data_IF_115922844580
#
_entry.id   IF_115922844580
#
_cell.length_a   1.000
_cell.length_b   1.000
_cell.length_c   1.000
_cell.angle_alpha   90.00
_cell.angle_beta   90.00
_cell.angle_gamma   90.00
#
_symmetry.space_group_name_H-M   'P 1'
#
loop_
_entity.id
_entity.type
_entity.pdbx_description
1 polymer ?
#
# COMPACT_ATOMS: atom_id res chain seq x y z
N UNK A 1 15.21 -16.65 -17.44
CA UNK A 1 15.70 -15.27 -16.66
C UNK A 1 15.51 -14.01 -17.47
N UNK A 2 16.38 -13.99 -18.60
CA UNK A 2 16.65 -12.82 -19.27
C UNK A 2 15.05 -12.44 -20.13
N UNK A 3 14.23 -12.99 -20.33
CA UNK A 3 13.27 -12.80 -20.98
C UNK A 3 12.05 -11.94 -19.93
N UNK A 4 11.95 -12.55 -19.08
CA UNK A 4 11.16 -12.39 -17.87
C UNK A 4 11.66 -10.89 -17.27
N UNK A 5 13.28 -10.96 -17.43
CA UNK A 5 13.67 -9.39 -16.56
C UNK A 5 13.13 -8.20 -17.30
N UNK A 6 13.35 -8.71 -19.30
CA UNK A 6 13.20 -7.59 -20.31
C UNK A 6 11.54 -6.81 -20.00
N UNK A 7 10.56 -8.16 -20.18
CA UNK A 7 9.56 -7.88 -19.57
C UNK A 7 8.74 -6.85 -17.93
N UNK A 8 9.76 -7.65 -17.56
CA UNK A 8 9.29 -6.94 -16.17
C UNK A 8 10.26 -5.30 -16.44
N UNK A 9 11.10 -4.69 -16.61
CA UNK A 9 12.24 -3.63 -17.00
C UNK A 9 10.92 -3.14 -17.89
N UNK A 10 10.16 -3.41 -19.39
CA UNK A 10 9.33 -2.85 -20.05
C UNK A 10 8.37 -3.04 -19.28
N UNK A 11 7.48 -3.50 -18.84
CA UNK A 11 6.10 -3.33 -17.81
C UNK A 11 6.31 -1.88 -16.70
N UNK A 12 7.23 -2.33 -16.27
CA UNK A 12 7.89 -1.16 -15.12
C UNK A 12 8.03 0.42 -16.00
N UNK A 13 8.62 0.05 -16.64
CA UNK A 13 9.40 1.88 -17.17
C UNK A 13 7.86 2.13 -17.82
N UNK A 14 7.45 1.24 -18.53
CA UNK A 14 5.70 1.78 -19.22
C UNK A 14 4.71 2.57 -17.86
N UNK A 15 4.86 1.68 -17.10
CA UNK A 15 4.43 2.41 -15.80
C UNK A 15 4.59 3.50 -15.26
N UNK A 16 5.64 3.80 -14.85
CA UNK A 16 6.95 5.11 -15.07
C UNK A 16 6.42 5.95 -15.71
N UNK A 17 6.43 6.18 -17.11
CA UNK A 17 6.24 6.99 -18.37
C UNK A 17 4.60 7.19 -18.03
N UNK A 18 3.62 6.14 -18.44
CA UNK A 18 2.45 6.54 -17.75
C UNK A 18 2.09 7.31 -16.51
N UNK A 19 2.84 7.15 -15.35
CA UNK A 19 2.40 8.17 -14.14
C UNK A 19 2.09 9.14 -14.45
N UNK A 20 3.57 9.70 -15.41
CA UNK A 20 3.85 11.28 -15.48
C UNK A 20 2.99 11.85 -16.51
N UNK A 21 2.07 11.15 -17.08
CA UNK A 21 1.36 11.56 -18.09
C UNK A 21 0.17 12.12 -17.67
N UNK A 22 -0.41 11.49 -16.20
CA UNK A 22 -1.89 11.73 -15.81
C UNK A 22 -1.59 13.10 -15.06
N UNK A 23 -3.02 13.59 -15.58
CA UNK A 23 -2.96 14.78 -14.55
C UNK A 23 -3.46 14.66 -13.67
N UNK A 24 -3.32 15.11 -12.43
CA UNK A 24 -3.47 15.04 -10.79
C UNK A 24 -3.18 13.39 -10.24
N UNK A 25 -2.30 13.20 -10.72
CA UNK A 25 -1.85 11.69 -10.19
C UNK A 25 -1.63 11.28 -8.82
N UNK A 26 -1.51 11.98 -8.11
CA UNK A 26 -1.33 12.09 -6.79
C UNK A 26 -2.87 11.63 -6.04
N UNK A 27 -3.85 12.20 -6.81
CA UNK A 27 -5.36 11.62 -6.18
C UNK A 27 -5.35 10.13 -6.61
N UNK A 28 -5.20 9.72 -7.74
CA UNK A 28 -4.76 8.28 -7.80
C UNK A 28 -4.15 6.85 -7.23
N UNK A 29 -2.64 8.29 -6.85
CA UNK A 29 -1.69 7.28 -5.69
C UNK A 29 -2.31 7.35 -4.36
N UNK A 30 -3.24 8.14 -3.75
CA UNK A 30 -3.56 8.05 -2.79
C UNK A 30 -4.48 7.01 -2.14
N UNK A 31 -5.09 6.89 -3.38
CA UNK A 31 -6.12 5.52 -3.63
C UNK A 31 -5.26 4.47 -3.62
N UNK A 32 -4.10 3.98 -4.57
CA UNK A 32 -3.46 3.42 -4.67
C UNK A 32 -2.37 2.48 -3.20
N UNK A 33 -2.20 3.99 -2.56
CA UNK A 33 -1.34 3.38 -1.45
C UNK A 33 -2.40 2.91 -0.31
N UNK A 34 -3.33 3.23 -0.49
CA UNK A 34 -4.69 2.67 0.76
C UNK A 34 -4.90 1.18 0.13
N UNK A 35 -5.06 1.35 -1.05
CA UNK A 35 -4.93 -0.41 -1.21
C UNK A 35 -3.83 -1.26 -1.13
N UNK A 36 -2.65 -1.05 -1.14
CA UNK A 36 -2.00 -1.41 -0.70
C UNK A 36 -1.68 -1.77 0.83
N UNK A 37 -1.97 -0.59 1.59
CA UNK A 37 -1.93 -1.40 2.66
C UNK A 37 -3.02 -1.86 3.72
N UNK A 38 -4.10 -2.14 2.45
CA UNK A 38 -5.14 -2.63 2.84
C UNK A 38 -5.05 -4.46 2.33
N UNK A 39 -4.29 -4.88 1.11
CA UNK A 39 -3.68 -5.42 0.88
C UNK A 39 -2.53 -6.66 1.77
N UNK A 40 -1.88 -5.24 1.91
CA UNK A 40 -0.38 -5.73 2.85
C UNK A 40 -0.48 -5.95 4.05
N UNK A 41 -1.84 -5.87 5.13
CA UNK A 41 -1.98 -6.04 5.97
C UNK A 41 -2.70 -7.03 6.17
N UNK A 42 -3.81 -7.06 5.17
CA UNK A 42 -4.72 -8.70 4.90
C UNK A 42 -3.48 -9.81 4.66
N UNK A 43 -2.49 -9.82 4.39
CA UNK A 43 -1.56 -11.13 4.25
C UNK A 43 -1.20 -11.24 5.88
N UNK A 44 -1.53 -10.36 6.54
CA UNK A 44 -0.79 -10.54 8.05
C UNK A 44 -2.20 -10.86 8.97
N UNK A 45 -3.51 -10.89 8.43
CA UNK A 45 -4.49 -11.43 9.01
C UNK A 45 -5.53 -10.36 9.29
N UNK A 46 -5.24 -9.00 8.61
CA UNK A 46 -6.51 -7.56 8.98
C UNK A 46 -7.90 -7.91 8.02
N UNK A 47 -8.73 -7.89 8.77
CA UNK A 47 -10.08 -8.14 8.06
C UNK A 47 -10.87 -7.01 7.76
N UNK A 48 -10.07 -5.68 7.33
CA UNK A 48 -10.96 -4.40 6.87
C UNK A 48 -11.41 -4.47 5.85
N UNK A 49 -12.19 -4.03 5.10
CA UNK A 49 -12.67 -3.58 3.80
C UNK A 49 -12.20 -2.59 3.13
N UNK A 50 -12.00 -1.60 2.11
CA UNK A 50 -11.57 -0.97 1.49
C UNK A 50 -12.09 0.38 1.57
N UNK A 51 -13.42 -0.08 1.91
CA UNK A 51 -14.57 1.42 2.42
C UNK A 51 -14.29 1.83 3.60
N UNK A 52 -14.07 0.55 4.77
CA UNK A 52 -13.99 0.45 6.05
C UNK A 52 -12.49 1.79 6.47
N UNK A 53 -11.27 1.13 5.41
CA UNK A 53 -10.25 1.55 5.52
C UNK A 53 -10.35 3.44 5.09
N UNK A 54 -11.20 3.74 4.60
CA UNK A 54 -11.61 5.14 4.53
C UNK A 54 -12.50 6.05 4.93
N UNK A 55 -13.02 5.26 5.76
CA UNK A 55 -13.76 5.97 6.53
C UNK A 55 -12.78 6.72 8.07
N UNK A 56 -13.82 7.62 8.33
CA UNK A 56 -13.10 8.66 9.35
C UNK A 56 -12.88 7.25 10.66
N UNK A 57 -11.86 7.12 12.03
CA UNK A 57 -12.05 6.93 13.01
C UNK A 57 -13.06 6.72 13.89
N UNK A 58 -14.28 7.94 13.75
CA UNK A 58 -15.09 7.96 14.55
C UNK A 58 -16.04 6.91 14.36
N UNK A 59 -16.12 7.04 12.44
CA UNK A 59 -17.51 6.04 12.20
C UNK A 59 -17.17 4.56 11.78
N UNK A 60 -15.62 4.43 12.71
CA UNK A 60 -15.60 2.35 12.56
C UNK A 60 -16.29 2.07 13.68
N UNK A 61 -16.55 0.91 13.75
CA UNK A 61 -17.21 0.09 14.39
C UNK A 61 -15.83 -0.02 15.69
N UNK A 62 -16.07 0.10 17.19
CA UNK A 62 -15.18 -0.31 17.87
C UNK A 62 -14.53 -1.66 17.81
N UNK A 63 -14.49 -2.66 17.45
CA UNK A 63 -14.40 -3.89 17.34
C UNK A 63 -13.14 -4.01 15.85
N UNK A 64 -13.09 -3.09 14.74
CA UNK A 64 -12.35 -3.01 13.73
C UNK A 64 -11.76 -1.68 13.93
N UNK A 65 -11.57 -1.20 15.10
CA UNK A 65 -10.69 -0.06 15.14
C UNK A 65 -9.59 -0.07 15.23
N UNK A 66 -8.36 -1.21 15.87
CA UNK A 66 -7.21 -1.26 15.74
C UNK A 66 -7.01 -2.24 14.54
N UNK A 67 -7.57 -2.79 13.63
CA UNK A 67 -7.25 -3.18 12.61
C UNK A 67 -7.67 -1.22 11.58
N UNK A 68 -8.36 -0.76 11.63
CA UNK A 68 -8.62 0.47 11.03
C UNK A 68 -7.06 1.16 11.37
N UNK A 69 -6.29 1.14 11.91
CA UNK A 69 -5.30 2.03 12.94
C UNK A 69 -4.15 1.63 12.00
N UNK A 70 -3.66 -0.04 12.02
CA UNK A 70 -2.86 -0.82 11.20
C UNK A 70 -2.36 -0.58 9.84
N UNK A 71 -3.88 -0.41 9.49
CA UNK A 71 -3.87 0.65 7.74
C UNK A 71 -3.34 1.55 8.01
N UNK A 72 -3.96 2.73 8.34
CA UNK A 72 -3.63 4.32 8.33
C UNK A 72 -2.04 4.33 9.39
N UNK A 73 -1.32 3.18 9.94
CA UNK A 73 -0.11 3.29 10.44
C UNK A 73 0.68 2.90 8.96
N UNK A 74 0.33 1.72 8.07
CA UNK A 74 1.05 1.23 7.13
C UNK A 74 1.64 2.53 5.74
N UNK A 75 0.25 3.37 5.62
CA UNK A 75 0.47 4.45 4.98
C UNK A 75 1.05 5.34 5.85
N UNK A 76 1.00 5.98 6.63
CA UNK A 76 2.09 7.16 7.53
C UNK A 76 3.34 6.55 7.43
N UNK A 77 3.85 4.65 7.26
CA UNK A 77 5.20 4.48 7.81
C UNK A 77 5.30 4.74 5.93
N UNK A 78 4.45 4.64 5.03
CA UNK A 78 5.17 4.71 3.29
C UNK A 78 5.32 5.79 3.13
N UNK A 79 4.36 6.95 3.32
CA UNK A 79 4.68 8.40 3.35
C UNK A 79 5.88 8.93 4.56
N UNK A 80 6.20 8.47 5.25
CA UNK A 80 7.30 9.06 5.63
C UNK A 80 8.56 7.91 5.20
N UNK A 81 8.85 6.65 4.55
CA UNK A 81 9.73 5.91 3.87
C UNK A 81 10.20 7.19 2.58
N UNK A 82 8.52 7.42 1.99
CA UNK A 82 8.80 8.46 0.46
C UNK A 82 9.32 9.73 0.94
N UNK A 83 9.12 10.33 1.66
CA UNK A 83 9.59 11.73 1.95
C UNK A 83 11.01 11.52 2.37
N UNK A 84 11.60 10.33 3.10
CA UNK A 84 13.04 10.31 3.63
C UNK A 84 14.03 9.75 2.36
N UNK A 85 12.68 8.53 1.66
CA UNK A 85 14.35 8.59 0.58
C UNK A 85 14.16 9.81 -0.95
N UNK A 86 12.92 10.06 -0.99
CA UNK A 86 12.50 11.56 -2.12
C UNK A 86 13.30 12.83 -2.50
N UNK A 87 12.54 13.12 -1.13
CA UNK A 87 12.67 14.57 -0.61
C UNK A 87 14.00 15.06 0.18
N UNK A 88 14.52 13.99 1.00
CA UNK A 88 15.22 14.37 2.26
C UNK A 88 16.72 13.37 1.74
N UNK A 89 16.57 12.82 0.93
CA UNK A 89 17.73 12.20 -0.33
C UNK A 89 18.35 10.96 0.80
N UNK A 90 17.32 10.69 2.06
CA UNK A 90 18.25 9.78 2.51
C UNK A 90 18.70 8.21 1.95
N UNK A 91 19.72 7.85 2.63
CA UNK A 91 20.13 6.67 1.93
C UNK A 91 19.15 5.78 2.50
N UNK A 92 19.00 4.67 1.63
CA UNK A 92 18.20 3.42 2.63
C UNK A 92 18.92 2.44 3.36
N UNK A 93 18.58 2.24 4.59
CA UNK A 93 19.53 1.77 5.60
C UNK A 93 18.50 1.20 6.78
N UNK A 94 18.84 0.49 7.32
CA UNK A 94 18.36 -0.33 8.49
C UNK A 94 17.63 0.82 9.43
N UNK A 95 18.14 1.88 9.78
CA UNK A 95 18.08 3.03 10.29
C UNK A 95 16.65 3.73 9.53
N UNK A 96 16.23 3.97 8.45
CA UNK A 96 15.41 4.11 7.82
C UNK A 96 13.95 2.94 7.83
N UNK A 97 14.23 2.05 7.95
CA UNK A 97 13.83 0.42 8.33
C UNK A 97 13.16 0.80 10.07
N UNK A 98 13.96 0.85 10.92
CA UNK A 98 13.43 1.13 11.97
C UNK A 98 12.17 2.25 12.37
N UNK A 99 12.95 3.52 11.66
CA UNK A 99 12.00 4.50 11.48
C UNK A 99 10.32 4.57 11.07
N UNK A 100 10.60 3.86 9.68
CA UNK A 100 9.06 3.54 9.08
C UNK A 100 8.40 1.99 10.17
N UNK A 101 9.06 1.38 11.12
CA UNK A 101 8.75 -0.14 11.89
C UNK A 101 7.85 0.63 13.25
N UNK A 102 8.81 1.70 13.82
CA UNK A 102 8.14 2.91 14.73
C UNK A 102 6.76 3.09 14.40
N UNK A 103 6.50 4.27 13.52
CA UNK A 103 5.55 4.58 12.90
C UNK A 103 4.69 2.92 12.65
N UNK A 104 4.95 1.83 12.25
CA UNK A 104 4.10 1.23 11.34
C UNK A 104 3.05 0.57 13.48
N UNK A 105 4.02 0.09 14.41
CA UNK A 105 3.13 -0.41 15.61
C UNK A 105 2.74 0.70 15.71
N UNK A 106 2.74 1.84 15.94
CA UNK A 106 2.16 2.90 17.14
C UNK A 106 0.61 2.52 16.85
N UNK A 107 0.32 2.87 18.74
CA UNK A 107 -0.83 2.24 19.12
C UNK A 107 -1.57 1.36 18.61
N UNK A 108 -1.32 0.21 18.34
CA UNK A 108 -1.70 -1.09 17.58
C UNK A 108 -0.87 -2.27 18.49
N UNK A 109 -2.11 -3.45 17.93
CA UNK A 109 -1.48 -5.04 18.41
C UNK A 109 -0.24 -5.02 19.16
N UNK A 110 0.82 -4.36 18.21
CA UNK A 110 2.39 -4.78 17.79
C UNK A 110 3.35 -3.92 18.68
N UNK A 111 2.31 -2.78 19.55
CA UNK A 111 2.85 -1.97 20.61
C UNK A 111 4.29 -2.16 21.48
N UNK A 112 3.77 -3.51 22.04
CA UNK A 112 4.80 -4.01 23.49
C UNK A 112 5.76 -5.29 22.39
N UNK A 113 5.75 -4.95 21.16
CA UNK A 113 6.86 -5.30 20.05
C UNK A 113 8.06 -4.24 19.87
N UNK A 114 8.37 -3.59 20.33
CA UNK A 114 9.96 -2.84 20.66
C UNK A 114 9.74 -2.11 19.51
N UNK A 115 8.43 -0.78 18.82
CA UNK A 115 8.72 -0.39 17.51
C UNK A 115 9.95 0.27 17.57
N UNK A 116 10.49 0.65 16.04
CA UNK A 116 11.56 1.20 15.98
C UNK A 116 12.54 0.27 16.56
N UNK A 117 12.81 -0.84 17.06
CA UNK A 117 13.69 -1.64 17.59
C UNK A 117 14.45 -2.81 16.88
N UNK A 118 14.98 -3.50 16.76
CA UNK A 118 15.59 -4.18 15.71
C UNK A 118 15.41 -5.42 17.27
N UNK A 119 14.90 -6.62 17.30
CA UNK A 119 14.52 -8.35 18.07
C UNK A 119 16.10 -7.98 18.96
N UNK A 120 15.80 -8.45 20.44
CA UNK A 120 17.13 -8.31 21.00
C UNK A 120 16.57 -9.86 21.73
N UNK A 121 15.51 -10.66 21.31
CA UNK A 121 15.48 -12.36 21.62
C UNK A 121 14.77 -12.86 20.47
N UNK A 122 15.25 -14.16 20.60
CA UNK A 122 14.76 -14.93 18.97
C UNK A 122 13.20 -15.32 19.00
N UNK A 123 13.18 -15.03 17.53
CA UNK A 123 11.49 -15.15 16.93
C UNK A 123 11.61 -16.57 16.32
N UNK A 124 10.88 -16.78 15.51
CA UNK A 124 10.43 -17.57 14.65
C UNK A 124 8.72 -17.57 14.15
N UNK A 125 8.95 -18.19 12.57
CA UNK A 125 8.13 -17.68 11.55
C UNK A 125 6.82 -19.52 11.52
N UNK A 126 5.62 -19.14 12.15
CA UNK A 126 5.14 -20.63 11.66
C UNK A 126 5.44 -21.39 13.22
N UNK A 127 4.17 -22.30 13.61
CA UNK A 127 3.80 -22.81 14.86
C UNK A 127 3.94 -22.14 16.13
N UNK A 128 4.13 -23.14 17.06
CA UNK A 128 3.65 -22.02 18.43
C UNK A 128 5.04 -21.98 19.10
N UNK A 129 5.82 -23.23 18.86
CA UNK A 129 7.14 -22.48 19.52
C UNK A 129 8.47 -22.85 18.23
N UNK A 130 9.94 -22.64 18.48
CA UNK A 130 11.31 -22.71 17.87
C UNK A 130 11.35 -24.05 17.05
N UNK A 131 10.83 -25.36 18.06
CA UNK A 131 10.62 -26.96 17.62
C UNK A 131 9.92 -27.21 16.61
N UNK A 132 8.79 -26.56 16.67
CA UNK A 132 7.85 -26.93 15.32
C UNK A 132 7.67 -25.45 14.66
N UNK A 133 8.57 -24.46 14.72
CA UNK A 133 8.73 -23.38 13.54
C UNK A 133 8.91 -24.00 11.93
N UNK A 134 7.84 -23.19 11.34
CA UNK A 134 8.52 -23.29 9.53
C UNK A 134 9.65 -22.93 9.93
N UNK A 135 10.41 -21.98 10.07
CA UNK A 135 11.38 -21.26 9.84
C UNK A 135 11.92 -20.46 11.60
N UNK A 136 13.26 -20.36 11.34
CA UNK A 136 14.17 -20.18 12.59
C UNK A 136 15.08 -19.01 12.06
N UNK A 137 14.72 -17.80 12.32
CA UNK A 137 15.53 -16.40 11.77
C UNK A 137 17.07 -17.04 11.91
N UNK A 138 18.14 -15.90 11.73
CA UNK A 138 19.23 -15.91 12.25
C UNK A 138 19.53 -15.60 14.00
N UNK A 139 20.65 -16.14 14.46
CA UNK A 139 20.84 -15.78 15.81
C UNK A 139 21.01 -14.56 16.11
N UNK A 140 20.58 -13.67 16.91
CA UNK A 140 20.41 -12.23 17.49
C UNK A 140 21.90 -11.45 17.66
N UNK A 141 22.65 -12.61 17.70
CA UNK A 141 24.32 -12.02 17.75
C UNK A 141 25.16 -11.86 16.54
N UNK A 142 24.16 -12.53 15.45
CA UNK A 142 24.57 -12.29 14.11
C UNK A 142 23.84 -11.19 13.44
N UNK A 143 22.69 -10.51 13.55
CA UNK A 143 21.54 -9.71 13.22
C UNK A 143 22.77 -8.24 13.01
N UNK A 144 23.50 -7.48 13.90
CA UNK A 144 24.23 -6.66 13.48
C UNK A 144 24.97 -6.65 12.42
N UNK A 145 25.71 -7.88 12.18
CA UNK A 145 26.48 -7.85 10.72
C UNK A 145 25.46 -7.77 8.97
N UNK A 146 24.59 -8.91 9.76
CA UNK A 146 23.66 -9.16 8.46
C UNK A 146 22.46 -7.77 8.29
N UNK A 147 22.38 -6.91 9.44
CA UNK A 147 21.69 -5.57 8.88
C UNK A 147 22.44 -4.94 7.80
N UNK A 148 24.08 -4.67 8.23
CA UNK A 148 25.27 -4.06 7.74
C UNK A 148 25.51 -4.37 6.64
N UNK A 149 25.70 -5.67 6.66
CA UNK A 149 25.87 -6.15 5.11
C UNK A 149 24.81 -5.95 4.03
N UNK A 150 23.65 -5.98 4.50
CA UNK A 150 22.23 -5.46 3.58
C UNK A 150 22.81 -4.33 3.41
N UNK A 151 22.75 -3.43 4.32
CA UNK A 151 22.78 -1.71 3.57
C UNK A 151 23.74 -2.00 2.86
N UNK A 152 24.86 -2.29 3.17
CA UNK A 152 25.91 -2.18 1.95
C UNK A 152 25.58 -2.74 0.66
N UNK A 153 24.87 -3.96 0.45
CA UNK A 153 24.05 -4.50 -0.45
C UNK A 153 23.24 -3.61 -1.51
N UNK A 154 22.36 -3.13 -0.37
CA UNK A 154 21.23 -1.82 -1.17
C UNK A 154 22.09 -0.40 -1.92
N UNK A 155 23.14 -0.18 -1.08
CA UNK A 155 23.57 1.08 -1.78
C UNK A 155 24.54 0.95 -2.56
N UNK A 156 25.54 -0.42 -2.69
CA UNK A 156 26.27 -0.23 -3.69
C UNK A 156 25.62 -0.38 -5.04
N UNK A 157 26.66 -0.07 -5.97
CA UNK A 157 26.58 0.03 -7.29
C UNK A 157 27.06 -0.74 -7.95
N UNK A 158 26.53 -1.81 -8.64
CA UNK A 158 27.62 -3.38 -9.05
C UNK A 158 27.12 -4.04 -10.68
N UNK A 159 26.27 -2.94 -11.05
CA UNK A 159 25.32 -3.00 -12.21
C UNK A 159 24.18 -4.37 -12.43
N UNK A 160 24.04 -4.67 -11.27
CA UNK A 160 22.83 -5.69 -11.49
C UNK A 160 21.54 -5.13 -11.58
N UNK A 161 20.61 -5.42 -12.04
CA UNK A 161 19.27 -5.00 -12.71
C UNK A 161 18.46 -4.91 -11.34
N UNK A 162 17.74 -3.57 -11.12
CA UNK A 162 17.63 -3.44 -10.28
C UNK A 162 16.12 -4.14 -9.25
N UNK A 163 15.64 -4.86 -10.22
CA UNK A 163 14.40 -5.38 -9.93
C UNK A 163 14.97 -7.03 -9.49
N UNK A 164 16.01 -7.89 -9.86
CA UNK A 164 16.76 -8.50 -9.52
C UNK A 164 16.89 -8.13 -7.91
N UNK A 165 18.03 -6.84 -7.93
CA UNK A 165 18.56 -6.70 -6.60
C UNK A 165 17.50 -6.43 -5.82
N UNK A 166 16.28 -5.66 -6.15
CA UNK A 166 15.25 -5.67 -4.94
C UNK A 166 14.57 -7.16 -4.62
N UNK A 167 14.46 -7.73 -5.48
CA UNK A 167 13.97 -9.24 -5.21
C UNK A 167 14.58 -9.83 -4.15
N UNK A 168 16.44 -10.04 -4.42
CA UNK A 168 16.73 -10.42 -3.29
C UNK A 168 16.89 -9.78 -2.26
N UNK A 169 16.86 -8.60 -1.91
CA UNK A 169 16.92 -7.85 -0.61
C UNK A 169 15.64 -8.19 -0.06
N UNK A 170 14.19 -8.01 -0.84
CA UNK A 170 13.28 -8.50 0.09
C UNK A 170 13.21 -10.01 0.38
N UNK A 171 13.83 -10.62 0.22
CA UNK A 171 14.19 -12.08 0.15
C UNK A 171 15.28 -12.35 1.53
N UNK A 172 16.33 -11.49 1.79
CA UNK A 172 17.07 -11.47 2.72
C UNK A 172 16.32 -10.54 3.50
N UNK A 173 15.60 -9.42 3.46
CA UNK A 173 15.33 -8.70 4.99
C UNK A 173 14.01 -9.83 5.57
N UNK A 174 12.99 -10.40 4.58
CA UNK A 174 12.17 -11.36 5.16
C UNK A 174 13.20 -12.83 5.68
N UNK A 175 14.08 -13.00 4.98
CA UNK A 175 15.11 -14.20 5.95
C UNK A 175 15.81 -13.91 7.36
N UNK A 176 16.59 -12.49 7.68
CA UNK A 176 16.74 -11.88 8.83
C UNK A 176 15.87 -11.99 10.07
N UNK A 177 14.60 -10.96 9.18
CA UNK A 177 13.43 -11.15 10.50
C UNK A 177 13.84 -10.24 11.72
N UNK A 178 14.09 -9.06 11.17
CA UNK A 178 14.87 -8.62 12.16
C UNK A 178 14.19 -7.85 13.45
N UNK A 179 12.41 -7.57 13.22
CA UNK A 179 11.69 -7.20 14.21
C UNK A 179 11.16 -8.54 14.87
N UNK A 180 10.31 -8.32 15.63
CA UNK A 180 9.81 -9.02 17.18
C UNK A 180 8.32 -9.37 16.29
N UNK A 181 7.55 -8.30 15.51
CA UNK A 181 6.44 -8.00 14.85
C UNK A 181 6.64 -6.89 13.58
N UNK A 182 6.02 -6.88 12.74
CA UNK A 182 6.27 -6.06 11.63
C UNK A 182 6.51 -6.30 10.31
N UNK A 183 7.70 -6.98 10.36
CA UNK A 183 8.36 -7.34 9.40
C UNK A 183 8.22 -7.74 8.18
N UNK A 184 6.84 -8.95 8.13
CA UNK A 184 6.25 -8.61 6.42
C UNK A 184 5.67 -7.10 5.69
N UNK A 185 4.81 -6.40 6.73
CA UNK A 185 4.67 -5.09 6.18
C UNK A 185 5.91 -4.24 5.63
N UNK A 186 6.97 -4.13 6.94
CA UNK A 186 8.18 -3.43 6.11
C UNK A 186 8.70 -4.14 5.24
N UNK A 187 8.92 -5.61 5.09
CA UNK A 187 9.58 -6.28 3.56
C UNK A 187 8.99 -5.85 2.29
N UNK A 188 7.61 -5.49 2.42
CA UNK A 188 6.40 -5.29 1.37
C UNK A 188 6.80 -3.88 0.82
N UNK A 189 7.02 -2.65 2.29
CA UNK A 189 7.28 -1.30 1.89
C UNK A 189 8.63 -1.13 1.43
N UNK A 190 10.03 -2.13 1.77
CA UNK A 190 10.86 -1.81 1.19
C UNK A 190 11.02 -1.80 -1.06
N UNK A 191 10.55 -2.08 -1.42
CA UNK A 191 9.95 -2.60 -2.69
C UNK A 191 9.52 -0.99 -3.45
N UNK A 192 8.84 -0.83 -3.18
CA UNK A 192 8.30 0.32 -3.54
C UNK A 192 9.42 1.74 -3.62
N UNK A 193 9.72 1.51 -2.03
CA UNK A 193 10.40 2.83 -1.61
C UNK A 193 11.98 2.65 -2.51
N UNK A 194 12.44 1.23 -2.32
CA UNK A 194 13.79 0.90 -3.26
C UNK A 194 13.80 1.44 -4.69
N UNK A 195 12.51 0.95 -5.55
CA UNK A 195 12.68 1.44 -6.70
C UNK A 195 12.24 3.55 -7.18
N UNK A 196 11.58 3.50 -5.95
CA UNK A 196 11.94 5.28 -5.71
C UNK A 196 13.55 5.88 -5.44
N UNK A 197 14.19 5.33 -4.60
CA UNK A 197 15.29 5.80 -4.57
C UNK A 197 16.53 5.81 -5.19
N UNK A 198 16.04 4.79 -6.15
CA UNK A 198 17.09 4.32 -7.47
C UNK A 198 16.39 4.95 -8.56
N UNK A 199 15.42 5.55 -8.58
CA UNK A 199 15.05 6.58 -9.62
C UNK A 199 14.00 5.35 -10.61
N UNK A 200 14.15 3.94 -10.46
CA UNK A 200 13.04 3.46 -11.62
C UNK A 200 11.69 3.89 -11.29
N UNK A 201 11.37 4.73 -10.55
CA UNK A 201 10.28 5.34 -10.42
C UNK A 201 10.51 6.76 -10.07
N UNK A 202 9.48 7.90 -10.74
CA UNK A 202 9.48 9.34 -10.22
C UNK A 202 8.52 9.24 -9.27
N UNK A 203 7.18 8.50 -9.64
CA UNK A 203 6.07 8.33 -8.32
C UNK A 203 6.03 7.12 -7.72
N UNK A 204 5.29 6.93 -6.85
CA UNK A 204 4.76 5.94 -5.61
C UNK A 204 3.86 5.25 -6.24
N UNK A 205 3.74 4.53 -7.40
CA UNK A 205 2.97 4.02 -8.05
C UNK A 205 2.90 2.26 -8.41
N UNK A 206 3.67 1.79 -7.72
CA UNK A 206 4.20 0.32 -7.83
C UNK A 206 4.01 -0.27 -6.42
N UNK A 207 2.77 -1.24 -6.20
CA UNK A 207 2.48 -1.77 -5.41
C UNK A 207 2.43 -3.18 -5.40
N UNK A 208 2.65 -4.18 -5.15
CA UNK A 208 2.94 -5.77 -5.34
C UNK A 208 2.34 -6.60 -4.09
N UNK A 209 1.83 -6.36 -3.27
CA UNK A 209 0.98 -6.75 -1.93
C UNK A 209 -0.10 -7.27 -2.98
N UNK A 210 -1.25 -7.07 -4.06
CA UNK A 210 -2.24 -7.61 -4.06
C UNK A 210 -1.54 -8.92 -5.05
N UNK A 211 -0.27 -8.86 -5.81
CA UNK A 211 -0.37 -10.09 -6.30
C UNK A 211 -0.12 -11.10 -5.21
N UNK A 212 1.09 -10.83 -4.28
CA UNK A 212 1.47 -11.22 -2.97
C UNK A 212 0.57 -12.15 -2.42
N UNK A 213 -0.32 -11.00 -1.81
CA UNK A 213 -2.49 -11.64 -1.07
C UNK A 213 -2.77 -13.14 -2.01
N UNK A 214 -3.04 -12.68 -3.53
CA UNK A 214 -3.65 -13.57 -4.17
C UNK A 214 -3.19 -14.72 -4.53
N UNK A 215 -1.37 -15.02 -4.36
CA UNK A 215 -0.83 -16.14 -4.25
C UNK A 215 -0.03 -15.89 -3.15
N UNK A 216 -0.67 -16.09 -1.79
CA UNK A 216 -0.12 -15.96 -0.11
C UNK A 216 0.76 -17.30 -0.75
N UNK A 217 -0.02 -18.87 -0.51
CA UNK A 217 0.73 -19.68 -0.53
C UNK A 217 1.99 -20.14 -1.20
N UNK A 218 2.02 -19.78 -2.16
CA UNK A 218 2.95 -19.78 -3.26
C UNK A 218 4.25 -19.10 -3.22
N UNK A 219 4.00 -17.32 -2.82
CA UNK A 219 4.66 -16.18 -2.29
C UNK A 219 5.96 -17.60 -1.03
N UNK A 220 4.77 -17.92 0.14
CA UNK A 220 5.42 -18.42 1.19
C UNK A 220 6.67 -19.39 0.69
N UNK A 221 6.05 -20.40 -0.65
CA UNK A 221 6.45 -21.31 -0.65
C UNK A 221 8.00 -21.17 -1.37
N UNK A 222 7.76 -19.73 -2.29
CA UNK A 222 9.04 -19.77 -2.77
C UNK A 222 10.03 -19.20 -1.93
N UNK A 223 9.64 -18.60 -0.76
CA UNK A 223 10.62 -18.13 0.35
C UNK A 223 11.51 -18.97 0.75
N UNK A 224 10.74 -20.38 1.28
CA UNK A 224 11.10 -21.58 1.84
C UNK A 224 11.70 -22.41 0.82
N UNK A 225 11.35 -22.39 -0.63
CA UNK A 225 12.23 -23.19 -1.28
C UNK A 225 13.72 -22.61 -1.56
N UNK A 226 13.91 -21.17 -1.18
CA UNK A 226 15.53 -20.68 -1.17
C UNK A 226 16.31 -21.10 0.09
N UNK A 227 15.67 -21.11 1.26
CA UNK A 227 16.11 -21.60 2.61
C UNK A 227 16.42 -22.91 2.25
N UNK A 228 15.18 -24.05 1.76
CA UNK A 228 15.50 -25.51 1.93
C UNK A 228 15.82 -26.04 0.66
N UNK A 229 16.22 -25.38 -0.32
CA UNK A 229 16.60 -26.14 -1.73
C UNK A 229 17.68 -24.46 -2.29
N UNK A 230 17.81 -23.75 -1.90
CA UNK A 230 18.69 -22.42 -2.53
C UNK A 230 18.12 -22.56 -4.17
N UNK A 231 16.72 -22.31 -4.15
CA UNK A 231 15.90 -22.38 -5.44
C UNK A 231 15.81 -20.59 -5.85
N UNK A 232 17.26 -19.79 -5.21
CA UNK A 232 16.80 -18.49 -5.90
C UNK A 232 16.24 -18.03 -6.87
N UNK A 233 16.64 -18.83 -8.13
CA UNK A 233 16.31 -18.55 -9.59
C UNK A 233 15.13 -18.90 -9.31
N UNK A 234 13.96 -19.94 -8.37
CA UNK A 234 12.96 -19.91 -8.62
C UNK A 234 12.09 -18.57 -8.45
N UNK A 235 12.68 -18.00 -7.29
CA UNK A 235 12.26 -16.58 -6.12
C UNK A 235 12.01 -15.55 -7.44
N UNK A 236 12.96 -15.22 -7.91
CA UNK A 236 13.45 -14.29 -8.95
C UNK A 236 12.51 -14.65 -9.91
N UNK A 237 12.13 -15.21 -10.61
CA UNK A 237 11.03 -15.67 -11.51
C UNK A 237 9.82 -15.46 -11.10
N UNK A 238 9.39 -15.75 -10.04
CA UNK A 238 8.11 -15.40 -9.23
C UNK A 238 7.99 -13.96 -8.82
N UNK A 239 9.39 -12.84 -8.27
CA UNK A 239 9.53 -11.61 -8.15
C UNK A 239 8.84 -10.94 -9.17
N UNK A 240 9.80 -11.36 -10.65
CA UNK A 240 9.61 -10.28 -12.00
C UNK A 240 8.37 -10.68 -12.27
N UNK A 241 7.51 -12.17 -12.30
CA UNK A 241 6.06 -12.38 -12.72
C UNK A 241 5.16 -11.63 -11.98
N UNK A 242 5.49 -11.36 -10.46
CA UNK A 242 4.48 -10.52 -9.83
C UNK A 242 4.71 -9.18 -9.96
N UNK A 243 5.70 -8.30 -10.56
CA UNK A 243 6.38 -7.16 -11.04
C UNK A 243 5.40 -6.96 -12.43
N UNK A 244 5.64 -8.11 -13.07
CA UNK A 244 4.77 -7.49 -14.33
C UNK A 244 3.50 -7.52 -14.54
N UNK A 245 2.94 -8.17 -13.42
CA UNK A 245 1.15 -8.03 -13.65
C UNK A 245 1.09 -6.66 -12.12
N UNK A 246 1.92 -6.57 -11.21
CA UNK A 246 1.49 -5.18 -10.69
C UNK A 246 1.50 -4.20 -11.39
N UNK A 247 2.45 -3.94 -12.55
CA UNK A 247 2.89 -2.89 -13.58
C UNK A 247 1.57 -2.68 -14.18
N UNK A 248 1.49 -4.05 -15.24
CA UNK A 248 0.18 -4.12 -15.80
C UNK A 248 -1.16 -3.65 -14.90
N UNK A 249 -1.58 -4.02 -14.06
CA UNK A 249 -2.07 -3.65 -13.13
C UNK A 249 -2.66 -2.38 -13.12
N UNK A 250 -1.29 -1.50 -12.45
CA UNK A 250 -1.65 -0.62 -11.56
C UNK A 250 -2.08 0.58 -13.06
N UNK A 251 -1.42 0.54 -14.48
CA UNK A 251 -1.61 0.93 -15.47
C UNK A 251 -2.98 1.06 -15.60
N UNK A 252 -3.74 -0.33 -15.75
CA UNK A 252 -5.03 -0.65 -16.17
C UNK A 252 -6.05 0.38 -14.75
N UNK A 253 -5.98 0.52 -13.58
CA UNK A 253 -6.40 1.00 -12.18
C UNK A 253 -6.49 2.76 -13.24
N UNK A 254 -5.15 3.11 -13.41
CA UNK A 254 -5.03 4.50 -13.81
C UNK A 254 -6.03 4.85 -14.99
N UNK A 255 -5.77 3.91 -15.92
CA UNK A 255 -6.50 4.27 -16.96
C UNK A 255 -8.12 4.28 -16.57
N UNK A 256 -8.71 3.28 -16.19
CA UNK A 256 -9.71 3.08 -15.23
C UNK A 256 -10.37 4.65 -14.94
N UNK A 257 -9.38 4.93 -13.82
CA UNK A 257 -9.86 6.54 -12.79
C UNK A 257 -9.84 7.24 -13.84
N UNK A 258 -8.86 7.32 -14.59
CA UNK A 258 -9.31 8.84 -15.58
C UNK A 258 -10.35 8.84 -16.25
N UNK A 259 -10.76 7.78 -16.74
CA UNK A 259 -12.12 7.42 -17.60
C UNK A 259 -13.46 7.62 -16.52
N UNK A 260 -13.25 7.73 -15.33
CA UNK A 260 -14.43 7.86 -14.39
C UNK A 260 -14.14 9.02 -13.95
N UNK A 261 -13.21 9.48 -14.05
CA UNK A 261 -12.94 10.94 -13.54
C UNK A 261 -13.85 12.04 -14.65
N UNK A 262 -13.82 11.53 -15.84
CA UNK A 262 -13.87 11.82 -16.80
C UNK A 262 -15.69 11.73 -16.93
N UNK A 263 -16.10 10.59 -16.74
CA UNK A 263 -17.49 10.75 -16.79
C UNK A 263 -18.09 11.49 -16.01
N UNK A 264 -17.73 11.46 -14.92
CA UNK A 264 -18.14 12.33 -13.56
C UNK A 264 -17.86 13.92 -14.38
N UNK A 265 -16.87 14.43 -15.26
CA UNK A 265 -17.10 15.67 -15.76
C UNK A 265 -17.99 16.00 -16.69
N UNK A 266 -18.35 15.00 -17.43
CA UNK A 266 -19.50 14.97 -18.37
C UNK A 266 -21.08 14.44 -17.54
N UNK A 267 -21.37 14.25 -16.46
CA UNK A 267 -22.13 14.47 -15.75
C UNK A 267 -22.54 15.75 -15.26
N UNK A 268 -21.46 16.13 -14.78
CA UNK A 268 -21.61 17.55 -14.13
C UNK A 268 -22.11 18.27 -14.94
N UNK A 269 -21.82 18.27 -16.48
CA UNK A 269 -21.53 19.17 -17.50
C UNK A 269 -23.33 19.52 -17.90
N UNK A 270 -23.90 17.57 -17.76
CA UNK A 270 -25.55 17.25 -17.90
C UNK A 270 -26.36 18.08 -17.23
N UNK A 271 -25.93 18.40 -15.59
CA UNK A 271 -26.82 18.97 -15.30
C UNK A 271 -26.95 20.85 -15.04
N UNK A 272 -27.42 21.23 -15.97
CA UNK A 272 -26.87 22.54 -15.86
C UNK A 272 -27.35 23.72 -15.21
N UNK A 273 -28.31 23.49 -13.79
CA UNK A 273 -28.80 24.39 -12.62
C UNK A 273 -28.38 24.27 -11.05
N UNK A 274 -27.25 22.90 -10.68
CA UNK A 274 -26.60 23.02 -9.77
C UNK A 274 -25.27 22.24 -9.61
N UNK A 275 -24.85 23.04 -10.36
CA UNK A 275 -23.35 22.50 -10.74
C UNK A 275 -22.37 22.94 -9.93
N UNK A 276 -22.40 24.25 -9.09
CA UNK A 276 -21.47 24.54 -8.20
C UNK A 276 -21.34 22.91 -6.93
N UNK A 277 -22.34 22.71 -6.28
CA UNK A 277 -22.53 22.15 -4.33
C UNK A 277 -22.33 21.02 -5.35
N UNK A 278 -22.73 20.32 -6.25
CA UNK A 278 -22.48 19.05 -7.08
C UNK A 278 -20.75 18.71 -7.26
N UNK A 279 -20.11 20.05 -7.61
CA UNK A 279 -19.11 20.06 -8.26
C UNK A 279 -17.80 19.67 -7.05
N UNK A 280 -18.36 20.63 -6.44
CA UNK A 280 -17.44 20.70 -5.04
C UNK A 280 -17.54 19.24 -3.76
N UNK A 281 -18.75 18.36 -4.14
CA UNK A 281 -19.28 17.26 -3.34
C UNK A 281 -17.80 16.17 -4.43
N UNK A 282 -18.03 16.21 -5.49
CA UNK A 282 -17.86 14.94 -6.32
C UNK A 282 -15.62 15.52 -6.09
N UNK A 283 -15.67 16.38 -6.23
CA UNK A 283 -14.16 16.82 -6.05
C UNK A 283 -13.70 16.31 -4.80
N UNK A 284 -14.30 16.65 -4.08
CA UNK A 284 -13.67 15.90 -2.37
C UNK A 284 -13.57 14.98 -2.21
N UNK A 285 -14.99 14.56 -3.15
CA UNK A 285 -14.95 12.37 -3.01
C UNK A 285 -13.86 12.03 -3.96
N UNK A 286 -12.95 12.71 -4.63
CA UNK A 286 -11.99 12.09 -5.11
C UNK A 286 -11.21 11.48 -4.19
N UNK A 287 -10.77 12.63 -3.40
CA UNK A 287 -9.77 12.16 -2.31
C UNK A 287 -10.34 11.57 -0.98
N UNK A 288 -11.64 12.05 -0.26
CA UNK A 288 -12.10 10.66 0.35
C UNK A 288 -12.78 10.46 -0.17
N UNK A 289 -13.06 9.26 -0.73
CA UNK A 289 -14.08 8.41 -1.63
C UNK A 289 -15.52 7.96 -0.98
N UNK A 290 -14.78 7.93 0.84
CA UNK A 290 -16.07 7.58 1.52
C UNK A 290 -15.97 8.91 2.48
N UNK A 291 -17.18 9.35 3.17
CA UNK A 291 -17.79 10.33 3.94
C UNK A 291 -19.10 10.45 4.30
N UNK A 292 -19.26 10.65 5.64
CA UNK A 292 -20.29 11.26 5.96
C UNK A 292 -20.73 12.99 5.61
N UNK A 293 -21.46 13.12 6.18
CA UNK A 293 -22.67 14.44 5.27
C UNK A 293 -21.70 15.60 6.63
N UNK A 294 -21.35 15.48 7.56
CA UNK A 294 -20.47 16.42 8.52
C UNK A 294 -18.94 16.60 7.43
N UNK A 295 -18.42 15.70 7.52
CA UNK A 295 -17.44 15.96 6.52
C UNK A 295 -17.16 16.17 5.44
N UNK A 296 -18.38 16.20 4.78
CA UNK A 296 -19.01 16.53 3.15
C UNK A 296 -18.90 18.26 3.35
N UNK A 297 -19.39 18.49 4.37
CA UNK A 297 -19.71 20.13 4.55
C UNK A 297 -18.42 20.69 5.16
N UNK A 298 -17.71 20.38 6.10
CA UNK A 298 -16.65 20.62 6.35
C UNK A 298 -15.11 20.97 5.35
N UNK A 299 -15.28 20.08 4.52
CA UNK A 299 -14.51 19.79 3.42
C UNK A 299 -14.83 20.77 2.09
N UNK A 300 -16.02 21.04 2.10
CA UNK A 300 -16.70 21.77 0.76
C UNK A 300 -17.16 22.70 1.23
N UNK A 301 -17.06 23.25 2.64
CA UNK A 301 -17.84 24.62 2.61
C UNK A 301 -18.92 25.13 2.68
N UNK A 302 -19.77 24.26 2.36
CA UNK A 302 -21.45 24.06 2.44
C UNK A 302 -21.94 23.73 3.46
N UNK A 303 -23.08 24.14 3.79
CA UNK A 303 -23.97 24.00 4.94
C UNK A 303 -24.81 22.51 4.82
N UNK A 304 -24.80 21.79 6.06
CA UNK A 304 -25.33 20.48 6.11
C UNK A 304 -26.44 20.66 5.20
N UNK A 305 -27.56 21.73 4.93
CA UNK A 305 -28.70 21.52 4.20
C UNK A 305 -28.24 20.92 3.03
N UNK A 306 -27.25 21.90 2.01
CA UNK A 306 -26.50 22.19 0.56
C UNK A 306 -26.44 20.19 0.49
N UNK A 307 -25.55 19.99 1.12
CA UNK A 307 -24.75 18.39 1.14
C UNK A 307 -25.88 17.89 1.47
N UNK A 308 -26.80 18.09 2.15
CA UNK A 308 -27.82 16.74 2.64
C UNK A 308 -28.89 16.57 1.15
N UNK A 309 -28.76 17.72 0.53
CA UNK A 309 -29.62 18.04 -0.53
C UNK A 309 -28.88 17.16 -2.54
N UNK A 310 -27.18 17.54 -2.18
CA UNK A 310 -26.65 17.30 -2.88
C UNK A 310 -26.16 15.60 -2.95
N UNK A 311 -26.05 15.24 -1.87
CA UNK A 311 -26.26 13.74 -1.60
C UNK A 311 -27.08 13.09 -2.05
N UNK A 312 -28.51 13.24 -1.93
CA UNK A 312 -29.47 13.19 -2.00
C UNK A 312 -29.52 13.06 -3.97
N UNK A 313 -29.27 13.83 -4.87
CA UNK A 313 -29.16 14.37 -6.35
C UNK A 313 -28.37 12.81 -6.47
N UNK A 314 -26.97 13.26 -5.94
CA UNK A 314 -26.27 12.05 -6.39
C UNK A 314 -26.47 10.54 -6.40
N UNK A 315 -27.49 10.26 -4.96
CA UNK A 315 -27.40 9.05 -5.04
C UNK A 315 -28.67 8.66 -5.84
N UNK A 316 -29.43 10.07 -6.12
CA UNK A 316 -30.63 9.24 -6.88
C UNK A 316 -30.11 9.32 -8.44
N UNK A 317 -28.96 9.42 -9.11
CA UNK A 317 -28.25 9.74 -10.15
C UNK A 317 -27.18 8.54 -10.01
N UNK A 318 -27.63 7.41 -9.18
CA UNK A 318 -26.46 6.76 -9.20
C UNK A 318 -25.12 6.77 -8.57
N UNK A 319 -24.60 7.93 -8.45
CA UNK A 319 -23.10 8.53 -8.53
C UNK A 319 -22.34 8.04 -6.89
N UNK A 320 -23.11 8.25 -5.89
CA UNK A 320 -23.16 8.18 -4.97
C UNK A 320 -23.95 6.78 -4.24
N UNK A 321 -23.17 5.67 -3.53
CA UNK A 321 -24.19 4.87 -2.36
C UNK A 321 -23.56 4.86 -1.20
N UNK A 322 -24.98 4.78 -0.84
CA UNK A 322 -25.50 4.98 1.04
C UNK A 322 -24.49 3.62 1.59
N UNK A 323 -23.40 4.08 2.52
CA UNK A 323 -23.21 2.48 3.23
C UNK A 323 -23.73 1.89 4.35
N UNK A 324 -24.74 2.92 5.10
CA UNK A 324 -25.12 2.36 6.50
C UNK A 324 -26.39 1.99 6.59
N UNK A 325 -27.34 2.13 5.80
CA UNK A 325 -28.77 1.87 6.24
C UNK A 325 -28.97 2.64 7.14
N UNK A 326 -28.56 4.08 7.76
CA UNK A 326 -28.90 4.52 8.79
C UNK A 326 -29.75 5.76 8.37
N UNK A 327 -30.68 6.23 9.34
CA UNK A 327 -31.63 7.72 9.61
C UNK A 327 -30.90 8.24 9.66
N UNK A 328 -29.67 8.51 10.27
CA UNK A 328 -28.77 9.73 11.07
C UNK A 328 -27.28 9.00 10.76
N UNK A 329 -26.45 9.79 10.59
CA UNK A 329 -25.20 10.00 10.81
C UNK A 329 -24.88 8.59 9.05
N UNK A 330 -25.42 8.96 8.28
CA UNK A 330 -24.82 7.79 6.78
C UNK A 330 -23.80 8.60 6.51
N UNK A 331 -23.41 7.43 5.99
CA UNK A 331 -21.98 7.51 5.16
C UNK A 331 -22.14 7.56 3.71
N UNK A 332 -21.60 8.09 2.95
CA UNK A 332 -21.66 7.85 1.20
C UNK A 332 -20.33 7.93 0.97
N UNK A 333 -20.34 6.80 -0.14
CA UNK A 333 -19.28 6.52 -1.21
C UNK A 333 -19.47 6.63 -2.36
N UNK A 334 -18.07 6.97 -3.29
CA UNK A 334 -18.32 6.83 -4.63
C UNK A 334 -17.69 5.93 -4.97
N UNK A 335 -18.56 4.76 -5.20
CA UNK A 335 -18.56 3.22 -5.23
C UNK A 335 -17.62 2.88 -6.91
N UNK A 336 -18.11 3.73 -7.72
CA UNK A 336 -17.79 2.86 -9.28
C UNK A 336 -15.77 3.48 -8.94
N UNK A 337 -15.74 4.87 -8.39
CA UNK A 337 -14.62 5.46 -8.60
C UNK A 337 -13.23 4.10 -7.33
N UNK A 338 -13.77 4.03 -5.86
CA UNK A 338 -12.90 2.64 -5.35
C UNK A 338 -13.04 1.77 -5.71
N UNK A 339 -14.01 0.84 -7.07
CA UNK A 339 -13.97 0.08 -7.32
C UNK A 339 -12.95 -0.38 -8.45
N UNK A 340 -12.47 1.07 -9.38
CA UNK A 340 -11.40 0.50 -10.36
C UNK A 340 -10.01 0.13 -9.40
N UNK A 341 -9.97 0.49 -8.11
CA UNK A 341 -8.81 0.14 -7.08
C UNK A 341 -8.91 -1.31 -6.74
N UNK A 342 -9.44 -2.01 -6.91
CA UNK A 342 -9.92 -3.24 -6.12
C UNK A 342 -9.44 -4.14 -6.94
#
# INVERSE_FOLDING_TARGET
>A
LNYLLAEANKELGGLNTYSELIPDIDLYIRMHIRTEANKSNKIEGTNTTIEEDMMSSEDILPEKRDEHQEVNNYINAMNHGIKRTVEDDFPFTGRLMREMHEILLQGVRGEHKTPGEFRTSQNFIGGNMPSNAIYVPPAVIDMPDLISDMDKFINTVDGMPELIKIAMIHYQFESIHPFLDGNGRIGRLIIPLYLLSKKELEKPCFYISDYFERNRTYYYDCLQNVRNKNDIIGWIKFFLKASIETAQSAKRKFKNAVKQTESYNHYLISKKTSSDSLQRVITVMYSQPVANVSQLSDLTELTVQAVNNTVKILCEDDILIELTGNKRNRIFALADYINVFR
#
